data_IF_658790670795
#
_entry.id   IF_658790670795
#
_cell.length_a   1.000
_cell.length_b   1.000
_cell.length_c   1.000
_cell.angle_alpha   90.00
_cell.angle_beta   90.00
_cell.angle_gamma   90.00
#
_symmetry.space_group_name_H-M   'P 1'
#
loop_
_entity.id
_entity.type
_entity.pdbx_description
1 polymer ?
#
# COMPACT_ATOMS: atom_id res chain seq x y z
N UNK A 1 24.10 21.21 -11.17
CA UNK A 1 24.57 20.13 -12.27
C UNK A 1 23.95 19.21 -12.02
N UNK A 2 23.46 18.48 -13.13
CA UNK A 2 22.42 17.19 -13.12
C UNK A 2 23.93 15.89 -13.51
N UNK A 3 24.00 15.45 -12.19
CA UNK A 3 24.91 14.04 -12.71
C UNK A 3 23.78 12.94 -12.95
N UNK A 4 23.94 11.57 -13.86
CA UNK A 4 23.64 10.15 -14.20
C UNK A 4 24.11 9.84 -12.97
N UNK A 5 23.16 9.10 -11.98
CA UNK A 5 23.81 8.01 -11.01
C UNK A 5 23.14 6.60 -11.36
N UNK A 6 23.69 5.62 -11.78
CA UNK A 6 23.42 4.26 -11.83
C UNK A 6 23.63 3.71 -10.78
N UNK A 7 22.51 2.75 -10.03
CA UNK A 7 22.74 2.26 -9.35
C UNK A 7 22.80 0.59 -9.66
N UNK A 8 23.59 -0.50 -9.30
CA UNK A 8 23.51 -1.74 -9.84
C UNK A 8 23.26 -2.46 -8.37
N UNK A 9 22.08 -3.58 -8.38
CA UNK A 9 22.04 -4.10 -7.08
C UNK A 9 22.36 -5.18 -7.31
N UNK A 10 22.91 -6.03 -6.50
CA UNK A 10 23.25 -7.39 -6.85
C UNK A 10 22.76 -8.90 -5.76
N UNK A 11 21.55 -8.95 -6.38
CA UNK A 11 20.57 -10.09 -5.07
C UNK A 11 22.12 -11.13 -4.70
N UNK A 12 21.47 -11.45 -3.35
CA UNK A 12 22.26 -13.04 -2.91
C UNK A 12 22.33 -13.98 -4.31
N UNK A 13 21.41 -14.56 -4.58
CA UNK A 13 21.31 -15.12 -5.56
C UNK A 13 22.17 -14.66 -7.24
N UNK A 14 23.17 -14.11 -7.28
CA UNK A 14 24.00 -12.89 -7.90
C UNK A 14 23.06 -12.43 -9.19
N UNK A 15 21.65 -12.03 -9.00
CA UNK A 15 21.08 -11.45 -10.37
C UNK A 15 21.01 -9.69 -9.93
N UNK A 16 21.87 -9.33 -11.28
CA UNK A 16 22.09 -7.51 -11.10
C UNK A 16 20.89 -7.21 -11.73
N UNK A 17 20.32 -6.25 -10.71
CA UNK A 17 19.38 -4.86 -11.47
C UNK A 17 20.37 -3.55 -11.13
N UNK A 18 19.85 -3.42 -12.63
CA UNK A 18 20.40 -1.82 -12.73
C UNK A 18 19.60 -1.09 -12.63
N UNK A 19 19.33 -0.33 -11.56
CA UNK A 19 18.70 1.22 -11.41
C UNK A 19 19.15 2.35 -11.69
N UNK A 20 17.99 3.31 -12.32
CA UNK A 20 18.81 4.75 -12.33
C UNK A 20 17.97 5.35 -11.60
N UNK A 21 19.15 6.00 -10.86
CA UNK A 21 18.69 6.80 -9.61
C UNK A 21 17.66 8.27 -9.78
N UNK A 22 16.85 8.78 -9.64
CA UNK A 22 15.85 10.09 -9.89
C UNK A 22 17.00 10.96 -8.85
N UNK A 23 17.15 12.28 -9.62
CA UNK A 23 17.42 13.26 -8.73
C UNK A 23 16.20 13.87 -7.87
N UNK A 24 16.30 13.76 -6.66
CA UNK A 24 15.58 14.61 -5.41
C UNK A 24 16.34 15.74 -5.23
N UNK A 25 15.51 17.19 -5.69
CA UNK A 25 15.88 18.22 -5.96
C UNK A 25 15.19 18.89 -4.91
N UNK A 26 15.26 18.35 -3.58
CA UNK A 26 14.73 18.63 -2.53
C UNK A 26 15.76 20.45 -2.23
N UNK A 27 15.14 21.20 -2.04
CA UNK A 27 15.99 22.65 -1.72
C UNK A 27 17.55 22.70 -0.71
N UNK A 28 18.02 22.01 -0.71
CA UNK A 28 19.54 21.76 0.25
C UNK A 28 20.39 21.57 -1.17
N UNK A 29 21.35 22.63 -1.35
CA UNK A 29 22.41 23.05 -2.19
C UNK A 29 23.47 21.72 -2.41
N UNK A 30 23.27 20.70 -2.40
CA UNK A 30 23.51 19.36 -2.51
C UNK A 30 22.43 18.18 -3.50
N UNK A 31 22.68 17.89 -4.56
CA UNK A 31 21.34 17.08 -5.06
C UNK A 31 21.90 15.78 -4.87
N UNK A 32 20.85 15.39 -3.85
CA UNK A 32 20.57 13.88 -3.10
C UNK A 32 19.99 13.10 -4.46
N UNK A 33 20.10 11.76 -4.54
CA UNK A 33 19.70 10.67 -5.78
C UNK A 33 19.26 9.59 -5.16
N UNK A 34 17.89 9.37 -5.42
CA UNK A 34 17.06 8.35 -4.52
C UNK A 34 16.82 7.12 -5.50
N UNK A 35 17.30 5.87 -5.32
CA UNK A 35 16.77 4.97 -5.96
C UNK A 35 16.25 4.08 -5.50
N UNK A 36 15.12 3.29 -5.55
CA UNK A 36 14.09 2.34 -5.20
C UNK A 36 14.11 1.19 -5.22
N UNK A 37 14.30 0.01 -4.50
CA UNK A 37 14.47 -1.66 -4.88
C UNK A 37 13.72 -1.87 -4.33
N UNK A 38 12.81 -3.38 -4.52
CA UNK A 38 12.14 -3.83 -3.47
C UNK A 38 12.72 -5.39 -3.60
N UNK A 39 13.42 -6.04 -2.13
CA UNK A 39 14.19 -6.80 -2.32
C UNK A 39 12.93 -8.01 -2.49
N UNK A 40 13.69 -9.26 -2.99
CA UNK A 40 12.44 -10.77 -3.37
C UNK A 40 12.87 -11.74 -2.90
N UNK A 41 13.90 -11.36 -1.62
CA UNK A 41 14.98 -12.84 -1.22
C UNK A 41 15.51 -12.59 -0.10
N UNK A 42 15.65 -13.30 0.73
CA UNK A 42 16.47 -13.04 2.13
C UNK A 42 18.18 -12.87 1.22
N UNK A 43 19.05 -12.57 2.30
CA UNK A 43 20.28 -12.83 1.99
C UNK A 43 21.07 -11.23 1.94
N UNK A 44 22.64 -11.37 1.13
CA UNK A 44 23.51 -10.64 1.31
C UNK A 44 23.43 -9.55 -0.41
N UNK A 45 22.67 -8.85 0.01
CA UNK A 45 22.76 -7.85 -1.64
C UNK A 45 24.08 -6.64 -1.66
N UNK A 46 24.75 -6.43 -2.47
CA UNK A 46 25.33 -6.05 -2.91
C UNK A 46 25.36 -4.62 -3.66
N UNK A 47 25.34 -3.30 -3.48
CA UNK A 47 25.45 -2.32 -4.23
C UNK A 47 26.19 -1.62 -4.51
N UNK A 48 26.32 -1.50 -5.82
CA UNK A 48 27.18 -0.27 -6.66
C UNK A 48 27.06 0.82 -7.19
N UNK A 49 27.62 2.03 -6.75
CA UNK A 49 26.77 3.12 -7.26
C UNK A 49 28.03 3.74 -8.53
N UNK A 50 27.90 4.36 -9.22
CA UNK A 50 28.37 4.68 -10.42
C UNK A 50 28.01 6.04 -10.71
N UNK A 51 28.38 7.40 -10.82
CA UNK A 51 28.12 8.77 -10.76
C UNK A 51 28.95 9.00 -12.26
N UNK A 52 27.99 9.22 -13.23
CA UNK A 52 28.71 10.01 -14.36
C UNK A 52 28.47 11.52 -14.77
N UNK A 53 29.14 12.23 -15.03
CA UNK A 53 28.58 13.77 -15.27
C UNK A 53 28.35 13.82 -16.52
N UNK A 54 27.72 15.02 -17.40
CA UNK A 54 26.43 15.36 -18.91
C UNK A 54 27.58 14.72 -19.84
N UNK A 55 29.21 14.85 -19.81
CA UNK A 55 29.83 14.60 -21.30
C UNK A 55 30.25 12.97 -20.74
N UNK A 56 29.52 11.93 -19.76
CA UNK A 56 30.17 10.78 -19.85
C UNK A 56 31.50 10.31 -18.62
N UNK A 57 31.62 11.61 -18.62
CA UNK A 57 32.82 11.80 -17.55
C UNK A 57 32.81 10.74 -16.41
N UNK A 58 33.58 9.88 -15.99
CA UNK A 58 33.19 9.37 -14.41
C UNK A 58 33.86 10.29 -13.61
N UNK A 59 32.57 10.86 -12.00
CA UNK A 59 32.72 11.25 -11.10
C UNK A 59 33.32 10.49 -9.92
N UNK A 60 32.49 9.02 -9.87
CA UNK A 60 33.53 8.33 -9.23
C UNK A 60 32.64 6.89 -8.35
N UNK A 61 32.70 5.97 -7.92
CA UNK A 61 32.28 4.84 -7.56
C UNK A 61 31.83 4.60 -6.11
N UNK A 62 31.22 4.34 -5.60
CA UNK A 62 31.04 3.81 -4.25
C UNK A 62 30.02 2.03 -3.84
N UNK A 63 30.77 1.75 -3.01
CA UNK A 63 30.22 0.33 -2.94
C UNK A 63 29.69 0.46 -1.65
N UNK A 64 28.47 -0.78 -1.42
CA UNK A 64 28.15 -1.06 0.06
C UNK A 64 27.33 -2.28 0.23
N UNK A 65 27.10 -2.72 1.51
CA UNK A 65 26.71 -4.18 1.43
C UNK A 65 25.47 -4.07 2.18
N UNK A 66 24.05 -4.67 2.24
CA UNK A 66 23.51 -4.90 3.29
C UNK A 66 22.96 -6.33 3.07
N UNK A 67 22.61 -6.41 4.39
CA UNK A 67 22.14 -8.41 4.57
C UNK A 67 20.28 -8.38 4.92
N UNK A 68 19.62 -9.31 3.79
CA UNK A 68 17.77 -8.63 4.07
C UNK A 68 17.65 -10.23 5.18
N UNK A 69 17.11 -10.22 6.17
CA UNK A 69 16.34 -10.86 6.77
C UNK A 69 14.76 -11.01 6.90
N UNK A 70 14.40 -12.02 7.40
CA UNK A 70 13.12 -12.11 7.33
C UNK A 70 12.46 -11.25 8.86
N UNK A 71 11.73 -10.69 8.54
CA UNK A 71 10.84 -9.90 9.68
C UNK A 71 10.38 -10.84 10.90
N UNK A 72 11.47 -10.89 12.16
CA UNK A 72 10.65 -11.55 13.33
C UNK A 72 9.72 -11.18 13.72
N UNK A 73 9.59 -9.85 13.44
CA UNK A 73 8.59 -8.92 14.39
C UNK A 73 7.55 -10.02 14.88
N UNK A 74 6.61 -10.18 14.78
CA UNK A 74 5.31 -10.97 15.07
C UNK A 74 5.77 -12.61 16.27
N UNK A 75 7.08 -12.72 15.97
CA UNK A 75 8.39 -13.54 17.16
C UNK A 75 8.89 -12.52 18.25
N UNK A 76 8.63 -11.50 18.53
CA UNK A 76 9.12 -10.58 19.09
C UNK A 76 8.62 -10.22 20.19
N UNK A 77 7.00 -10.44 20.11
CA UNK A 77 5.93 -10.40 21.29
C UNK A 77 5.20 -11.43 21.30
N UNK A 78 5.99 -13.22 21.75
CA UNK A 78 4.98 -13.90 22.23
C UNK A 78 4.12 -13.89 23.31
N UNK A 79 3.89 -13.22 23.80
CA UNK A 79 3.20 -12.95 25.43
C UNK A 79 2.09 -12.72 25.25
N UNK A 80 0.92 -13.57 25.69
CA UNK A 80 -0.37 -13.22 25.59
C UNK A 80 -1.07 -12.05 25.98
N UNK A 81 -1.05 -10.65 25.48
CA UNK A 81 -1.80 -9.80 25.27
C UNK A 81 -3.01 -9.51 25.98
N UNK A 82 -3.63 -10.40 27.09
CA UNK A 82 -5.40 -10.92 27.73
C UNK A 82 -5.58 -9.45 27.88
N UNK A 83 -5.47 -8.32 28.66
CA UNK A 83 -5.72 -7.15 28.82
C UNK A 83 -6.35 -6.53 27.51
N UNK A 84 -5.49 -6.53 26.16
CA UNK A 84 -5.48 -5.96 24.86
C UNK A 84 -6.98 -6.62 24.56
N UNK A 85 -6.76 -8.07 24.34
CA UNK A 85 -7.94 -8.92 23.58
C UNK A 85 -9.00 -8.36 24.42
N UNK A 86 -9.48 -8.36 25.90
CA UNK A 86 -10.41 -8.74 26.61
C UNK A 86 -11.01 -7.23 25.86
N UNK A 87 -10.33 -5.86 26.15
CA UNK A 87 -10.96 -4.54 25.33
C UNK A 87 -11.47 -5.10 24.10
N UNK A 88 -10.39 -5.44 23.24
CA UNK A 88 -11.37 -5.82 22.02
C UNK A 88 -12.59 -6.93 21.61
N UNK A 89 -12.49 -7.49 22.64
CA UNK A 89 -13.95 -7.95 22.34
C UNK A 89 -14.69 -7.41 23.17
N UNK A 90 -14.57 -6.54 24.13
CA UNK A 90 -16.01 -5.22 24.63
C UNK A 90 -16.23 -4.26 23.63
N UNK A 91 -15.15 -4.00 22.69
CA UNK A 91 -15.50 -3.19 21.47
C UNK A 91 -15.84 -3.63 20.82
N UNK A 92 -16.14 -4.66 19.71
CA UNK A 92 -16.16 -5.20 19.07
C UNK A 92 -17.78 -6.51 19.66
N UNK A 93 -18.01 -6.50 20.78
CA UNK A 93 -19.57 -6.97 21.71
C UNK A 93 -19.09 -8.59 21.31
N UNK A 94 -17.72 -9.02 21.02
CA UNK A 94 -17.31 -10.12 21.25
C UNK A 94 -17.20 -10.71 23.13
N UNK A 95 -16.70 -11.95 23.52
CA UNK A 95 -16.44 -12.83 24.09
C UNK A 95 -14.96 -13.14 24.20
N UNK A 96 -13.94 -12.84 25.20
CA UNK A 96 -12.81 -12.93 25.33
C UNK A 96 -13.15 -14.60 26.20
N UNK A 97 -11.80 -15.34 25.61
CA UNK A 97 -11.61 -16.75 26.53
C UNK A 97 -10.58 -17.06 26.55
N UNK A 98 -9.96 -17.75 27.69
CA UNK A 98 -8.89 -18.14 28.43
C UNK A 98 -8.89 -19.57 27.89
N UNK A 99 -7.49 -19.85 28.22
CA UNK A 99 -7.01 -21.40 27.01
C UNK A 99 -7.79 -22.39 27.82
N UNK A 100 -8.38 -22.47 29.10
CA UNK A 100 -9.25 -23.19 30.17
C UNK A 100 -10.36 -23.63 29.49
N UNK A 101 -10.53 -22.04 28.68
CA UNK A 101 -12.59 -22.46 28.42
C UNK A 101 -12.35 -22.71 26.81
N UNK A 102 -11.24 -23.02 26.25
CA UNK A 102 -11.48 -23.20 24.79
C UNK A 102 -12.38 -24.23 24.08
N UNK A 103 -12.98 -25.12 24.98
CA UNK A 103 -13.53 -26.45 25.07
C UNK A 103 -15.01 -25.69 24.52
N UNK A 104 -15.41 -24.77 25.62
CA UNK A 104 -16.54 -24.05 24.82
C UNK A 104 -16.61 -23.11 24.15
N UNK A 105 -15.53 -22.30 23.42
CA UNK A 105 -15.71 -21.81 22.25
C UNK A 105 -16.39 -22.25 20.97
N UNK A 106 -16.68 -23.88 20.98
CA UNK A 106 -17.49 -24.07 19.31
C UNK A 106 -19.07 -23.93 20.17
N UNK A 107 -19.41 -23.62 21.00
CA UNK A 107 -20.74 -23.58 21.46
C UNK A 107 -20.93 -22.35 21.22
N UNK A 108 -19.94 -21.44 21.56
CA UNK A 108 -20.35 -19.59 21.85
C UNK A 108 -20.37 -18.63 20.38
N UNK A 109 -19.45 -19.71 19.10
CA UNK A 109 -19.59 -20.02 17.59
C UNK A 109 -20.68 -20.59 17.67
N UNK A 110 -22.02 -19.83 17.56
CA UNK A 110 -23.53 -20.66 16.68
C UNK A 110 -22.87 -20.16 15.44
N UNK A 111 -23.07 -20.72 14.36
CA UNK A 111 -22.71 -20.88 12.92
C UNK A 111 -23.93 -20.17 12.50
N UNK A 112 -23.73 -18.87 12.81
CA UNK A 112 -24.32 -17.46 11.91
C UNK A 112 -23.80 -17.87 10.61
N UNK A 113 -23.52 -18.42 9.48
CA UNK A 113 -23.28 -18.67 8.41
C UNK A 113 -22.19 -17.38 7.97
N UNK A 114 -21.39 -17.06 7.93
CA UNK A 114 -20.52 -15.94 8.33
C UNK A 114 -21.17 -14.49 7.90
N UNK A 115 -21.22 -13.50 8.58
CA UNK A 115 -21.48 -12.48 7.83
C UNK A 115 -19.74 -12.39 7.97
N UNK A 116 -19.44 -12.33 6.79
CA UNK A 116 -17.88 -12.04 6.23
C UNK A 116 -18.74 -10.27 5.79
N UNK A 117 -18.06 -9.79 6.41
CA UNK A 117 -18.30 -8.23 6.08
C UNK A 117 -17.65 -8.26 4.61
N UNK A 118 -18.62 -8.76 3.45
CA UNK A 118 -18.43 -8.65 2.25
C UNK A 118 -18.22 -7.10 2.06
N UNK A 119 -17.24 -6.18 2.26
CA UNK A 119 -17.96 -4.74 1.41
C UNK A 119 -18.09 -5.03 0.71
N UNK A 120 -19.62 -5.04 0.43
CA UNK A 120 -20.04 -5.06 -0.58
C UNK A 120 -19.98 -3.10 -1.43
N UNK A 121 -19.12 -2.46 -2.12
CA UNK A 121 -19.18 -1.60 -2.76
C UNK A 121 -20.64 -1.25 -3.73
N UNK A 122 -21.58 -1.05 -3.30
CA UNK A 122 -22.78 -0.70 -3.94
C UNK A 122 -22.06 0.51 -4.62
N UNK A 123 -22.06 0.12 -6.12
CA UNK A 123 -22.04 1.15 -7.16
C UNK A 123 -23.21 2.41 -6.98
N UNK A 124 -22.88 3.63 -6.66
CA UNK A 124 -24.30 4.54 -6.64
C UNK A 124 -25.29 4.70 -8.55
N UNK A 125 -23.72 4.42 -8.69
CA UNK A 125 -23.86 4.58 -10.65
C UNK A 125 -24.99 3.27 -11.15
N UNK A 126 -25.39 2.22 -10.27
CA UNK A 126 -26.12 0.94 -10.80
C UNK A 126 -27.28 1.31 -10.34
N UNK A 127 -28.05 2.58 -9.98
CA UNK A 127 -29.37 2.90 -9.29
C UNK A 127 -29.99 3.22 -10.43
N UNK A 128 -31.38 3.19 -11.10
CA UNK A 128 -31.47 3.47 -11.80
C UNK A 128 -32.39 5.22 -11.92
N UNK A 129 -32.45 5.30 -10.51
CA UNK A 129 -33.13 6.51 -10.31
C UNK A 129 -32.19 7.71 -10.55
N UNK A 130 -31.36 7.87 -10.80
CA UNK A 130 -30.20 8.69 -11.19
C UNK A 130 -30.20 9.42 -12.41
N UNK A 131 -30.64 7.71 -13.27
CA UNK A 131 -31.12 8.42 -14.62
C UNK A 131 -31.94 8.83 -14.90
N UNK A 132 -33.02 8.14 -14.36
CA UNK A 132 -34.46 9.31 -14.03
C UNK A 132 -34.49 10.75 -13.83
N UNK A 133 -33.81 10.70 -13.01
CA UNK A 133 -33.49 11.75 -12.38
C UNK A 133 -32.79 12.93 -13.89
N UNK A 134 -31.69 12.83 -14.13
CA UNK A 134 -30.99 13.33 -15.59
C UNK A 134 -31.94 13.78 -16.86
N UNK A 135 -32.84 12.81 -16.67
CA UNK A 135 -33.84 12.55 -17.62
C UNK A 135 -34.61 13.51 -17.20
N UNK A 136 -35.26 13.71 -16.37
CA UNK A 136 -36.10 14.24 -15.76
C UNK A 136 -35.73 15.72 -15.66
N UNK A 137 -34.66 16.13 -15.32
CA UNK A 137 -34.15 17.66 -15.33
C UNK A 137 -33.57 18.21 -16.67
N UNK A 138 -33.29 17.37 -17.79
CA UNK A 138 -33.46 17.66 -18.96
C UNK A 138 -34.69 18.30 -19.60
N UNK A 139 -35.77 17.12 -19.65
CA UNK A 139 -37.15 17.38 -19.71
C UNK A 139 -37.53 18.50 -19.37
N UNK A 140 -37.08 18.88 -17.88
CA UNK A 140 -37.51 19.74 -17.42
C UNK A 140 -37.25 21.06 -17.88
N UNK A 141 -35.83 21.24 -18.17
CA UNK A 141 -35.14 22.17 -18.70
C UNK A 141 -35.54 22.77 -20.86
N UNK A 142 -36.02 21.90 -21.12
CA UNK A 142 -36.41 21.81 -22.18
C UNK A 142 -38.16 22.35 -22.29
N UNK A 143 -39.21 21.53 -21.55
CA UNK A 143 -40.09 21.85 -20.98
C UNK A 143 -40.05 23.59 -20.46
N UNK A 144 -39.40 24.26 -19.83
CA UNK A 144 -39.17 25.85 -19.55
C UNK A 144 -38.64 26.41 -21.23
N UNK A 145 -38.08 25.73 -22.34
CA UNK A 145 -37.43 26.61 -22.91
C UNK A 145 -38.52 26.50 -24.50
N UNK A 146 -39.68 25.10 -23.60
CA UNK A 146 -40.82 25.54 -24.82
C UNK A 146 -41.72 26.24 -24.27
N UNK A 147 -41.84 26.47 -23.00
CA UNK A 147 -42.84 27.30 -22.42
C UNK A 147 -42.84 28.74 -22.41
N UNK A 148 -41.39 29.09 -22.81
CA UNK A 148 -40.92 30.30 -22.82
C UNK A 148 -40.66 30.98 -24.03
N UNK A 149 -41.14 29.89 -25.11
CA UNK A 149 -41.16 29.83 -26.84
C UNK A 149 -39.83 30.39 -27.00
N UNK A 150 -38.57 29.71 -26.62
CA UNK A 150 -37.13 30.06 -27.11
C UNK A 150 -36.62 28.70 -27.77
N UNK A 151 -37.68 28.22 -29.00
CA UNK A 151 -37.48 27.16 -30.02
C UNK A 151 -37.16 27.58 -31.46
#
# INVERSE_FOLDING_TARGET
>A
ENANVSVKITDAANQAVTLTAGADLSADSRAKYLARYEAAHEGLYRVEILAHGRQGQFLGKAETAFFIEPSQAELANVDLQAPLLQRLAEITGGRYFHLNESQDLPDAISVSRSSFSRLTEHDIWDAPIFFLMIVALLATEWFIRRARGLS
#
